data_IF_451311467697
#
_entry.id   IF_451311467697
#
_cell.length_a   1.000
_cell.length_b   1.000
_cell.length_c   1.000
_cell.angle_alpha   90.00
_cell.angle_beta   90.00
_cell.angle_gamma   90.00
#
_symmetry.space_group_name_H-M   'P 1'
#
loop_
_entity.id
_entity.type
_entity.pdbx_description
1 polymer ?
#
# COMPACT_ATOMS: atom_id res chain seq x y z
N UNK A 1 -60.85 17.27 -35.39
CA UNK A 1 -60.49 16.68 -36.59
C UNK A 1 -59.08 16.23 -36.74
N UNK A 2 -58.92 14.65 -36.67
CA UNK A 2 -59.31 13.39 -36.88
C UNK A 2 -58.42 13.53 -38.28
N UNK A 3 -57.61 12.53 -37.96
CA UNK A 3 -56.97 11.22 -39.36
C UNK A 3 -55.52 11.13 -39.02
N UNK A 4 -55.37 10.30 -38.09
CA UNK A 4 -54.91 8.78 -38.71
C UNK A 4 -54.27 8.25 -39.73
N UNK A 5 -53.51 7.84 -39.54
CA UNK A 5 -52.71 6.81 -40.36
C UNK A 5 -51.78 5.87 -39.83
N UNK A 6 -52.37 4.75 -39.67
CA UNK A 6 -51.77 3.37 -39.36
C UNK A 6 -50.98 2.78 -40.61
N UNK A 7 -49.66 2.41 -40.33
CA UNK A 7 -48.68 1.69 -41.57
C UNK A 7 -48.31 0.71 -40.95
N UNK A 8 -48.54 -0.35 -41.42
CA UNK A 8 -47.99 -1.89 -40.28
C UNK A 8 -46.61 -2.25 -40.63
N UNK A 9 -46.38 -2.58 -39.32
CA UNK A 9 -45.30 -4.50 -39.35
C UNK A 9 -44.09 -4.39 -40.22
N UNK A 10 -43.03 -4.42 -39.57
CA UNK A 10 -42.16 -5.57 -39.71
C UNK A 10 -40.93 -5.44 -38.65
N UNK A 11 -41.02 -6.45 -37.36
CA UNK A 11 -39.86 -6.80 -36.98
C UNK A 11 -38.79 -7.64 -37.76
N UNK A 12 -37.52 -6.72 -37.74
CA UNK A 12 -36.47 -7.43 -37.97
C UNK A 12 -35.27 -6.90 -37.11
N UNK A 13 -34.97 -8.06 -36.33
CA UNK A 13 -33.63 -8.00 -35.64
C UNK A 13 -32.78 -8.10 -36.24
N UNK A 14 -31.91 -7.23 -36.58
CA UNK A 14 -30.56 -7.54 -37.35
C UNK A 14 -29.37 -7.43 -36.17
N UNK A 15 -29.19 -9.06 -35.96
CA UNK A 15 -27.48 -9.44 -35.08
C UNK A 15 -26.36 -8.87 -35.74
N UNK A 16 -25.82 -7.59 -34.96
CA UNK A 16 -24.23 -8.18 -34.91
C UNK A 16 -23.49 -8.39 -34.03
N UNK A 17 -22.91 -9.59 -34.62
CA UNK A 17 -21.53 -10.31 -33.63
C UNK A 17 -21.05 -9.55 -32.87
N UNK A 18 -20.44 -9.80 -31.53
CA UNK A 18 -19.28 -11.05 -31.73
C UNK A 18 -18.48 -10.75 -30.63
N UNK A 19 -18.39 -10.81 -29.49
CA UNK A 19 -17.58 -12.24 -29.22
C UNK A 19 -17.69 -12.64 -27.51
N UNK A 20 -19.02 -13.52 -26.97
CA UNK A 20 -19.02 -14.51 -26.13
C UNK A 20 -17.97 -15.33 -25.74
N UNK A 21 -16.71 -15.38 -25.27
CA UNK A 21 -16.18 -16.90 -25.40
C UNK A 21 -16.85 -17.66 -23.94
N UNK A 22 -18.11 -18.11 -24.50
CA UNK A 22 -18.40 -19.60 -23.98
C UNK A 22 -18.24 -20.50 -23.88
N UNK A 23 -17.41 -21.29 -23.02
CA UNK A 23 -16.71 -22.28 -22.79
C UNK A 23 -17.75 -23.32 -23.34
N UNK A 24 -17.66 -23.90 -24.36
CA UNK A 24 -18.82 -24.49 -25.33
C UNK A 24 -19.94 -25.63 -24.09
N UNK A 25 -21.09 -25.65 -24.47
CA UNK A 25 -21.86 -26.98 -23.92
C UNK A 25 -22.17 -27.62 -25.53
N UNK A 26 -21.42 -28.44 -25.47
CA UNK A 26 -22.21 -29.78 -26.64
C UNK A 26 -23.64 -30.00 -26.15
N UNK A 27 -24.71 -29.16 -26.93
CA UNK A 27 -25.99 -30.24 -26.81
C UNK A 27 -26.36 -30.93 -27.97
N UNK A 28 -26.29 -32.36 -28.12
CA UNK A 28 -27.30 -33.26 -29.01
C UNK A 28 -26.31 -33.53 -30.46
N UNK A 29 -26.24 -34.91 -30.47
CA UNK A 29 -26.65 -35.73 -30.85
C UNK A 29 -26.72 -37.26 -30.84
N UNK A 30 -27.73 -38.65 -30.89
CA UNK A 30 -28.18 -39.38 -30.23
C UNK A 30 -26.92 -40.67 -31.05
N UNK A 31 -26.66 -41.26 -29.58
CA UNK A 31 -26.24 -42.81 -29.76
C UNK A 31 -26.54 -43.43 -28.43
N UNK A 32 -26.99 -44.90 -28.58
CA UNK A 32 -27.62 -45.73 -27.33
C UNK A 32 -26.02 -45.79 -26.56
N UNK A 33 -26.91 -45.81 -25.12
CA UNK A 33 -26.72 -46.86 -23.97
C UNK A 33 -24.97 -46.24 -23.67
N UNK A 34 -25.39 -45.36 -22.53
CA UNK A 34 -24.06 -45.13 -21.71
C UNK A 34 -24.28 -43.47 -20.98
N UNK A 35 -24.90 -43.26 -20.13
CA UNK A 35 -24.82 -42.67 -18.63
C UNK A 35 -23.09 -42.10 -19.39
N UNK A 36 -22.68 -40.48 -19.31
CA UNK A 36 -21.83 -40.18 -19.13
C UNK A 36 -21.39 -39.48 -18.42
N UNK A 37 -20.71 -40.38 -16.82
CA UNK A 37 -20.21 -40.16 -15.83
C UNK A 37 -19.42 -38.50 -15.92
N UNK A 38 -20.10 -37.27 -16.02
CA UNK A 38 -19.49 -36.16 -15.85
C UNK A 38 -19.10 -36.42 -14.51
N UNK A 39 -17.58 -36.37 -14.58
CA UNK A 39 -16.47 -36.62 -13.92
C UNK A 39 -15.86 -34.84 -13.32
N UNK A 40 -16.96 -34.49 -12.46
CA UNK A 40 -16.97 -33.45 -11.50
C UNK A 40 -15.35 -33.12 -11.12
N UNK A 41 -15.07 -31.92 -12.35
CA UNK A 41 -13.87 -31.38 -12.02
C UNK A 41 -13.03 -31.46 -10.25
N UNK A 42 -12.56 -32.14 -9.96
CA UNK A 42 -12.02 -32.23 -8.40
C UNK A 42 -11.48 -31.18 -8.08
N UNK A 43 -12.26 -30.01 -7.51
CA UNK A 43 -11.23 -28.40 -7.27
C UNK A 43 -10.02 -28.33 -6.63
N UNK A 44 -9.47 -28.36 -7.26
CA UNK A 44 -7.83 -28.68 -6.66
C UNK A 44 -7.83 -27.72 -5.34
N UNK A 45 -7.14 -27.78 -4.59
CA UNK A 45 -7.09 -26.93 -3.21
C UNK A 45 -5.82 -25.71 -3.84
N UNK A 46 -6.01 -24.48 -3.82
CA UNK A 46 -5.29 -23.47 -4.27
C UNK A 46 -3.81 -23.54 -3.25
N UNK A 47 -2.90 -23.79 -4.34
CA UNK A 47 -1.53 -23.38 -3.91
C UNK A 47 -0.39 -22.48 -3.98
N UNK A 48 0.37 -22.04 -3.20
CA UNK A 48 1.47 -21.12 -3.81
C UNK A 48 2.61 -21.79 -5.03
N UNK A 49 2.23 -20.79 -6.00
CA UNK A 49 3.35 -21.14 -7.23
C UNK A 49 4.81 -20.37 -6.95
N UNK A 50 4.67 -19.54 -6.61
CA UNK A 50 5.74 -18.32 -6.35
C UNK A 50 5.44 -17.73 -5.23
N UNK A 51 6.91 -17.02 -4.40
CA UNK A 51 6.68 -16.51 -3.25
C UNK A 51 8.38 -16.18 -3.00
N UNK A 52 8.50 -14.49 -3.20
CA UNK A 52 9.95 -14.38 -3.32
C UNK A 52 9.77 -12.35 -2.46
N UNK A 53 11.09 -12.25 -2.35
CA UNK A 53 10.81 -10.81 -1.67
C UNK A 53 11.28 -9.87 -2.95
N UNK A 54 10.64 -8.66 -2.79
CA UNK A 54 10.72 -7.78 -3.69
C UNK A 54 11.76 -7.35 -3.88
N UNK A 55 12.46 -6.99 -4.53
CA UNK A 55 13.53 -6.48 -5.17
C UNK A 55 13.82 -5.02 -4.58
N UNK A 56 12.82 -4.06 -4.19
CA UNK A 56 12.85 -3.18 -3.72
C UNK A 56 11.57 -2.95 -2.55
N UNK A 57 11.50 -3.34 -1.55
CA UNK A 57 10.48 -2.95 -0.34
C UNK A 57 9.64 -1.92 -0.90
N UNK A 58 8.36 -1.62 -0.71
CA UNK A 58 7.09 -0.20 -0.91
C UNK A 58 6.81 -0.23 0.05
N UNK A 59 5.75 1.45 0.28
CA UNK A 59 5.52 2.13 1.25
C UNK A 59 3.90 1.75 0.07
N UNK A 60 2.77 1.08 1.28
CA UNK A 60 1.74 1.12 0.50
C UNK A 60 0.97 1.46 1.65
N UNK A 61 -0.37 1.78 1.39
CA UNK A 61 -1.84 1.79 2.60
C UNK A 61 -2.86 1.15 2.35
N UNK A 62 -3.31 0.59 3.04
CA UNK A 62 -4.60 -0.35 2.58
C UNK A 62 -5.75 0.56 1.92
N UNK A 63 -6.42 0.29 1.58
CA UNK A 63 -8.10 0.30 1.09
C UNK A 63 -9.32 0.15 1.66
N UNK A 64 -9.18 -0.80 2.67
CA UNK A 64 -10.21 -1.32 3.40
C UNK A 64 -10.88 -2.72 2.19
N UNK A 65 -11.07 -3.02 1.57
CA UNK A 65 -11.80 -3.71 0.37
C UNK A 65 -11.16 -4.92 1.00
N UNK A 66 -9.85 -5.40 1.54
CA UNK A 66 -9.45 -7.01 1.87
C UNK A 66 -8.71 -6.94 3.35
N UNK A 67 -9.22 -7.88 4.09
CA UNK A 67 -8.42 -8.33 4.92
C UNK A 67 -6.69 -8.44 4.85
N UNK A 68 -6.18 -8.73 6.19
CA UNK A 68 -5.08 -8.99 6.21
C UNK A 68 -5.00 -10.36 7.39
N UNK A 69 -3.90 -11.40 6.33
CA UNK A 69 -3.93 -12.55 6.71
C UNK A 69 -2.79 -13.29 6.94
N UNK A 70 -2.86 -14.04 8.31
CA UNK A 70 -1.67 -14.92 8.56
C UNK A 70 -0.57 -15.46 7.07
N UNK A 71 -1.58 -15.76 6.61
CA UNK A 71 -1.30 -16.75 4.99
C UNK A 71 -1.95 -16.07 3.94
N UNK A 72 -1.64 -16.57 2.65
CA UNK A 72 -2.68 -15.90 1.73
C UNK A 72 -3.98 -16.06 1.67
N UNK A 73 -5.32 -15.36 1.62
CA UNK A 73 -6.77 -15.42 2.30
C UNK A 73 -7.46 -16.96 1.85
N UNK A 74 -7.11 -17.27 0.76
CA UNK A 74 -7.72 -18.23 -0.43
C UNK A 74 -6.83 -19.91 -0.12
N UNK A 75 -5.75 -19.42 0.83
CA UNK A 75 -5.17 -20.99 1.36
C UNK A 75 -6.15 -21.68 2.57
N UNK A 76 -5.96 -22.78 2.54
CA UNK A 76 -6.67 -23.38 3.72
C UNK A 76 -5.92 -22.99 4.85
N UNK A 77 -6.90 -23.01 5.94
CA UNK A 77 -6.65 -22.55 7.47
C UNK A 77 -6.21 -20.65 7.33
N UNK A 78 -6.22 -19.83 6.03
CA UNK A 78 -5.88 -18.76 6.59
C UNK A 78 -6.60 -17.80 7.72
N UNK A 79 -5.70 -17.37 7.99
CA UNK A 79 -6.61 -16.26 9.76
C UNK A 79 -6.71 -14.89 9.67
N UNK A 80 -7.69 -14.52 9.67
CA UNK A 80 -7.53 -13.25 9.61
C UNK A 80 -6.68 -12.41 10.61
N UNK A 81 -5.61 -11.65 10.43
CA UNK A 81 -5.03 -11.10 11.57
C UNK A 81 -5.46 -9.34 11.47
N UNK A 82 -5.92 -9.16 10.38
CA UNK A 82 -6.87 -7.70 10.39
C UNK A 82 -7.99 -7.75 9.57
N UNK A 83 -8.96 -7.21 10.08
CA UNK A 83 -10.37 -7.25 9.28
C UNK A 83 -10.32 -5.73 8.55
N UNK A 84 -11.16 -5.99 7.57
CA UNK A 84 -11.33 -5.44 6.80
C UNK A 84 -11.90 -3.73 6.99
N UNK A 85 -12.50 -3.23 7.94
CA UNK A 85 -12.73 -1.75 8.69
C UNK A 85 -12.22 -1.49 9.28
N UNK A 86 -11.01 -2.05 10.21
CA UNK A 86 -10.13 -2.06 10.32
C UNK A 86 -8.61 -1.18 9.41
N UNK A 87 -8.66 -1.70 8.63
CA UNK A 87 -7.83 -1.52 7.85
C UNK A 87 -8.47 -0.34 6.88
N UNK A 88 -9.76 -0.46 6.38
CA UNK A 88 -10.34 1.17 6.17
C UNK A 88 -9.73 2.00 6.74
N UNK A 89 -9.89 1.95 8.43
CA UNK A 89 -9.50 3.14 9.66
C UNK A 89 -8.25 3.56 9.42
N UNK A 90 -7.04 1.59 9.38
CA UNK A 90 -5.61 2.48 8.88
C UNK A 90 -5.22 3.29 7.58
N UNK A 91 -5.97 2.78 7.00
CA UNK A 91 -5.99 3.56 5.66
C UNK A 91 -5.93 5.19 5.36
N UNK A 92 -7.05 5.42 6.28
CA UNK A 92 -8.02 6.79 5.95
C UNK A 92 -6.98 7.57 7.30
N UNK A 93 -6.49 6.78 8.19
CA UNK A 93 -5.78 7.48 9.36
C UNK A 93 -5.04 8.94 9.31
N UNK A 94 -5.09 9.79 10.06
CA UNK A 94 -3.75 10.72 10.12
C UNK A 94 -2.37 10.54 10.43
N UNK A 95 -1.83 9.16 11.17
CA UNK A 95 -1.33 8.71 11.83
C UNK A 95 0.01 7.84 10.61
N UNK A 96 1.47 8.49 10.33
CA UNK A 96 2.40 7.50 9.77
C UNK A 96 2.53 6.26 10.51
N UNK A 97 2.13 5.63 11.50
CA UNK A 97 2.31 4.45 11.71
C UNK A 97 1.31 3.73 11.18
N UNK A 98 0.72 4.04 10.73
CA UNK A 98 -0.47 2.88 9.81
C UNK A 98 0.02 2.91 8.20
N UNK A 99 0.67 3.29 7.75
CA UNK A 99 1.59 3.16 6.93
C UNK A 99 2.33 1.32 6.69
N UNK A 100 1.63 1.18 5.59
CA UNK A 100 2.29 -0.37 5.78
C UNK A 100 4.06 -0.55 4.82
N UNK A 101 5.18 -1.37 5.31
CA UNK A 101 5.63 -1.59 4.00
C UNK A 101 5.76 -3.00 3.36
N UNK A 102 5.39 -3.15 2.13
CA UNK A 102 5.28 -4.56 1.31
C UNK A 102 6.36 -4.98 0.89
N UNK A 103 7.04 -6.37 1.25
CA UNK A 103 8.03 -6.66 1.40
C UNK A 103 8.47 -8.10 0.56
N UNK A 104 7.50 -9.18 0.21
CA UNK A 104 7.28 -9.91 -0.71
C UNK A 104 5.95 -9.70 -1.04
N UNK A 105 6.47 -10.76 -2.19
CA UNK A 105 5.44 -10.82 -3.20
C UNK A 105 5.07 -12.54 -3.80
N UNK A 106 3.76 -13.01 -3.30
CA UNK A 106 3.26 -14.42 -3.65
C UNK A 106 2.15 -14.44 -4.96
N UNK A 107 2.26 -15.73 -6.07
CA UNK A 107 1.15 -15.62 -7.02
C UNK A 107 0.76 -17.14 -6.45
N UNK A 108 -0.34 -17.29 -6.55
CA UNK A 108 -1.23 -18.51 -6.04
C UNK A 108 -1.55 -19.31 -7.68
N UNK A 109 -1.84 -20.47 -7.40
CA UNK A 109 -2.63 -21.18 -8.42
C UNK A 109 -3.89 -21.07 -9.13
N UNK A 110 -4.27 -20.10 -8.66
CA UNK A 110 -5.85 -19.46 -8.88
C UNK A 110 -5.53 -18.17 -9.86
N UNK A 111 -4.14 -17.81 -9.97
CA UNK A 111 -4.06 -16.65 -10.43
C UNK A 111 -3.44 -15.20 -9.44
N UNK A 112 -4.30 -15.35 -8.45
CA UNK A 112 -4.07 -14.35 -7.19
C UNK A 112 -2.65 -14.00 -7.00
N UNK A 113 -2.59 -12.63 -6.71
CA UNK A 113 -1.54 -12.17 -5.95
C UNK A 113 -1.48 -11.96 -4.62
N UNK A 114 -0.61 -11.93 -3.94
CA UNK A 114 -0.33 -11.61 -2.20
C UNK A 114 0.32 -10.96 -1.96
N UNK A 115 0.51 -9.48 -1.26
CA UNK A 115 1.75 -9.06 -0.88
C UNK A 115 1.93 -9.41 1.36
N UNK A 116 3.26 -9.26 0.98
CA UNK A 116 3.46 -9.57 2.61
C UNK A 116 3.69 -8.46 2.93
N UNK A 117 3.17 -7.42 4.21
CA UNK A 117 3.00 -6.55 4.60
C UNK A 117 2.90 -5.88 5.89
N UNK A 118 4.16 -5.26 6.48
CA UNK A 118 3.65 -4.73 8.15
C UNK A 118 3.55 -3.51 8.37
N UNK A 119 2.86 -3.06 9.25
CA UNK A 119 2.32 -1.76 9.26
C UNK A 119 3.81 -1.01 10.19
N UNK A 120 3.88 0.09 10.37
CA UNK A 120 5.29 1.25 10.99
C UNK A 120 5.42 0.82 11.83
N UNK A 121 4.25 0.82 12.39
CA UNK A 121 4.27 0.49 14.14
C UNK A 121 4.98 -0.86 14.38
N UNK A 122 4.56 -1.97 13.45
CA UNK A 122 4.97 -3.72 13.82
C UNK A 122 4.07 -3.95 14.37
N UNK A 123 2.95 -3.47 14.66
CA UNK A 123 1.26 -4.19 15.20
C UNK A 123 0.64 -5.13 14.59
N UNK A 124 0.81 -4.83 12.96
CA UNK A 124 0.00 -5.73 11.99
C UNK A 124 1.09 -6.22 10.73
N UNK A 125 1.26 -7.70 10.88
CA UNK A 125 1.66 -8.48 9.66
C UNK A 125 1.40 -9.81 9.04
N UNK A 126 1.24 -9.37 7.76
CA UNK A 126 0.64 -10.95 7.02
C UNK A 126 0.59 -10.21 5.34
N UNK A 127 -0.40 -11.14 5.30
CA UNK A 127 -0.53 -11.28 3.45
C UNK A 127 -2.00 -10.52 3.04
N UNK A 128 -1.89 -9.47 1.67
CA UNK A 128 -2.87 -8.84 1.43
C UNK A 128 -2.77 -9.18 0.38
N UNK A 129 -4.64 -9.07 -0.30
CA UNK A 129 -5.02 -9.23 -1.91
C UNK A 129 -4.43 -8.30 -2.85
N UNK A 130 -3.68 -8.43 -3.52
CA UNK A 130 -2.73 -6.96 -4.56
C UNK A 130 -3.16 -7.07 -5.57
N UNK A 131 -4.23 -8.17 -6.38
CA UNK A 131 -4.39 -7.97 -7.20
C UNK A 131 -4.09 -9.59 -7.99
N UNK A 132 -3.91 -9.04 -9.58
CA UNK A 132 -3.24 -10.43 -10.38
C UNK A 132 -1.69 -10.62 -11.07
N UNK A 133 -1.25 -9.40 -10.68
CA UNK A 133 -0.18 -9.10 -10.77
C UNK A 133 0.52 -8.71 -9.43
N UNK A 134 2.00 -9.60 -9.97
CA UNK A 134 3.26 -9.32 -9.18
C UNK A 134 3.78 -8.22 -9.27
N UNK A 135 3.84 -7.67 -9.94
CA UNK A 135 4.42 -5.92 -10.46
C UNK A 135 3.63 -4.62 -10.51
N UNK A 136 2.49 -4.46 -10.34
CA UNK A 136 0.98 -3.73 -9.97
C UNK A 136 0.34 -4.01 -9.05
N UNK A 137 0.66 -3.00 -8.25
CA UNK A 137 0.12 -3.27 -6.73
C UNK A 137 -1.57 -2.40 -7.39
N UNK A 138 -2.37 -3.77 -6.64
CA UNK A 138 -4.05 -3.79 -7.01
C UNK A 138 -4.16 -4.04 -5.33
N UNK A 139 -5.90 -3.94 -5.92
CA UNK A 139 -6.71 -4.95 -5.07
C UNK A 139 -6.88 -5.04 -3.64
N UNK A 140 -6.52 -3.97 -3.13
CA UNK A 140 -6.52 -3.91 -1.12
C UNK A 140 -5.51 -2.76 -1.10
N UNK A 141 -4.55 -2.92 -1.28
CA UNK A 141 -3.36 -1.86 -1.08
C UNK A 141 -3.51 -0.67 -2.37
N UNK A 142 -2.36 0.27 -1.95
CA UNK A 142 -2.31 1.50 -3.01
C UNK A 142 -0.44 1.68 -2.87
N UNK A 143 0.14 1.89 -3.58
CA UNK A 143 1.40 2.71 -2.88
C UNK A 143 1.08 3.97 -2.42
N UNK A 144 1.73 4.32 -1.51
CA UNK A 144 2.02 5.63 -0.83
C UNK A 144 3.26 6.31 -0.51
N UNK A 145 3.08 7.68 -0.89
CA UNK A 145 4.34 8.65 -0.62
C UNK A 145 3.93 9.05 0.92
N UNK A 146 5.18 9.05 1.81
CA UNK A 146 5.03 9.33 3.58
C UNK A 146 5.55 10.79 3.67
N UNK A 147 6.40 11.40 2.59
CA UNK A 147 6.64 12.76 2.94
C UNK A 147 6.60 13.36 1.18
N UNK A 148 6.17 14.98 1.29
CA UNK A 148 6.27 15.76 0.26
C UNK A 148 7.47 16.97 0.53
N UNK A 149 8.07 17.40 -0.28
CA UNK A 149 9.38 18.25 -0.24
C UNK A 149 8.46 19.53 -0.09
N UNK A 150 9.14 21.04 1.34
CA UNK A 150 8.40 21.93 1.08
C UNK A 150 10.23 23.01 1.53
N UNK A 151 9.36 24.01 1.30
CA UNK A 151 10.47 24.99 1.48
C UNK A 151 11.83 25.29 3.01
N UNK A 152 13.19 25.25 2.08
CA UNK A 152 13.65 25.48 3.12
C UNK A 152 14.08 26.72 4.11
N UNK A 153 14.42 27.21 5.22
CA UNK A 153 14.49 28.46 5.93
C UNK A 153 15.36 29.48 5.39
N UNK A 154 15.43 30.59 4.86
CA UNK A 154 16.10 31.23 4.13
C UNK A 154 17.29 31.54 4.69
N UNK A 155 17.61 31.41 6.13
CA UNK A 155 18.74 31.29 6.87
C UNK A 155 18.90 29.73 6.93
N UNK A 156 19.77 29.11 5.89
CA UNK A 156 20.64 28.07 6.15
C UNK A 156 21.36 27.64 7.33
N UNK A 157 22.63 28.51 7.73
CA UNK A 157 23.23 28.28 9.05
C UNK A 157 22.40 29.48 9.90
N UNK A 158 22.71 29.27 11.54
CA UNK A 158 22.87 30.11 12.54
C UNK A 158 21.79 29.54 13.19
N UNK A 159 21.69 28.37 13.11
CA UNK A 159 20.77 27.49 13.89
C UNK A 159 21.05 26.38 15.22
N UNK A 160 19.84 26.54 16.20
CA UNK A 160 20.64 25.43 17.59
C UNK A 160 19.33 24.66 17.36
N UNK A 161 19.52 23.98 18.40
CA UNK A 161 18.55 22.29 18.62
C UNK A 161 17.96 23.43 19.69
N UNK A 162 16.19 22.95 19.85
CA UNK A 162 15.63 22.96 21.56
C UNK A 162 15.92 21.85 22.39
N UNK A 163 15.82 21.91 23.27
CA UNK A 163 16.00 20.88 24.48
C UNK A 163 15.32 19.70 24.10
N UNK A 164 15.27 18.10 24.18
CA UNK A 164 14.59 17.31 24.56
C UNK A 164 14.25 16.57 22.74
N UNK A 165 14.97 17.00 22.19
CA UNK A 165 14.88 16.91 20.81
C UNK A 165 14.67 15.35 19.87
N UNK A 166 14.46 14.95 19.37
CA UNK A 166 15.58 13.69 19.09
C UNK A 166 15.49 13.80 17.21
N UNK A 167 16.70 13.11 17.17
CA UNK A 167 17.33 13.17 15.66
C UNK A 167 17.19 11.98 14.98
N UNK A 168 17.08 11.82 13.76
CA UNK A 168 16.33 10.54 13.02
C UNK A 168 16.83 10.66 11.75
N UNK A 169 17.37 9.27 11.19
CA UNK A 169 17.95 9.06 9.99
C UNK A 169 16.69 9.53 8.58
N UNK A 170 15.86 9.50 8.77
CA UNK A 170 14.73 10.17 8.10
C UNK A 170 13.54 11.03 8.82
N UNK A 171 12.67 11.50 8.21
CA UNK A 171 11.56 12.24 9.40
C UNK A 171 10.76 10.91 10.35
N UNK A 172 10.57 11.06 11.33
CA UNK A 172 9.69 10.14 12.26
C UNK A 172 8.74 9.90 11.68
N UNK A 173 8.67 8.39 11.36
CA UNK A 173 7.71 7.55 10.98
C UNK A 173 7.34 7.50 9.28
N UNK A 174 8.56 8.33 8.56
CA UNK A 174 8.65 8.29 6.93
C UNK A 174 8.90 7.27 6.59
N UNK A 175 9.83 6.01 7.23
CA UNK A 175 10.26 4.52 6.52
C UNK A 175 9.81 3.81 7.85
N UNK A 176 9.30 2.46 7.57
CA UNK A 176 9.73 1.58 8.74
C UNK A 176 11.19 0.95 9.15
N UNK A 177 10.93 1.20 10.30
CA UNK A 177 12.18 0.84 10.73
C UNK A 177 13.12 1.87 10.61
N UNK A 178 13.19 3.27 10.91
CA UNK A 178 14.29 4.55 10.68
C UNK A 178 15.06 4.37 11.73
N UNK A 179 16.02 4.70 11.36
CA UNK A 179 17.39 4.97 12.24
C UNK A 179 17.06 5.74 13.15
N UNK A 180 17.27 6.04 14.46
CA UNK A 180 17.12 6.91 15.48
C UNK A 180 18.93 7.39 15.66
N UNK A 181 19.09 8.37 15.51
CA UNK A 181 20.14 9.41 15.43
C UNK A 181 20.90 9.39 16.92
N UNK A 182 20.11 10.40 17.31
CA UNK A 182 20.00 11.05 19.11
C UNK A 182 18.82 11.10 19.71
N UNK A 183 18.31 10.63 20.57
CA UNK A 183 17.26 10.36 21.22
C UNK A 183 16.81 11.99 22.39
N UNK A 184 17.78 12.97 22.21
CA UNK A 184 17.72 13.67 23.12
C UNK A 184 19.04 14.62 22.67
N UNK A 185 18.46 15.97 22.27
CA UNK A 185 19.39 17.24 22.34
C UNK A 185 19.72 18.34 23.12
N UNK A 186 19.26 17.61 24.28
CA UNK A 186 19.76 18.88 25.77
C UNK A 186 21.24 19.05 25.50
N UNK A 187 22.22 18.21 25.58
CA UNK A 187 23.43 18.48 25.47
C UNK A 187 24.57 18.83 24.20
N UNK A 188 23.46 19.17 23.51
CA UNK A 188 24.07 19.71 21.95
C UNK A 188 23.27 21.07 21.57
N UNK A 189 22.75 21.72 22.98
CA UNK A 189 22.11 22.85 22.63
C UNK A 189 23.15 24.50 21.93
N UNK A 190 24.45 23.91 22.14
CA UNK A 190 25.46 25.06 22.01
C UNK A 190 25.96 25.03 20.83
N UNK A 191 25.75 23.66 19.84
CA UNK A 191 25.79 23.05 18.55
C UNK A 191 25.38 23.75 17.50
N UNK A 192 25.85 24.61 16.28
CA UNK A 192 25.47 25.30 15.41
C UNK A 192 25.30 24.44 14.36
N UNK A 193 23.93 24.47 13.85
CA UNK A 193 23.28 23.72 12.63
C UNK A 193 23.14 24.67 11.34
N UNK A 194 23.48 23.77 10.09
CA UNK A 194 22.77 24.24 9.16
C UNK A 194 21.42 23.37 8.74
N UNK A 195 20.50 24.15 8.06
CA UNK A 195 19.60 23.52 7.50
C UNK A 195 19.51 23.37 6.22
N UNK A 196 19.50 22.01 5.37
CA UNK A 196 19.98 21.69 4.49
C UNK A 196 18.79 21.11 3.57
N UNK A 197 17.52 20.74 3.87
CA UNK A 197 16.38 19.95 3.60
C UNK A 197 14.88 20.05 4.59
N UNK A 198 13.96 20.42 3.57
CA UNK A 198 12.79 20.06 4.57
C UNK A 198 11.51 19.67 4.01
N UNK A 199 11.42 18.43 4.42
CA UNK A 199 9.80 17.47 4.23
C UNK A 199 9.03 17.77 5.25
N UNK A 200 7.62 17.51 4.41
CA UNK A 200 6.13 17.19 5.34
C UNK A 200 5.60 15.91 5.58
N UNK A 201 5.52 15.50 6.32
CA UNK A 201 4.71 14.16 6.96
C UNK A 201 3.37 14.73 6.18
N UNK A 202 3.39 12.96 4.94
CA UNK A 202 1.41 13.09 4.38
C UNK A 202 0.70 13.04 4.59
N UNK A 203 0.40 12.46 5.99
CA UNK A 203 -0.50 12.01 7.19
C UNK A 203 -0.40 13.21 8.29
N UNK A 204 0.68 13.49 9.07
CA UNK A 204 0.31 14.27 9.86
C UNK A 204 0.96 15.67 9.63
N UNK A 205 1.19 16.30 8.50
CA UNK A 205 1.86 18.27 7.97
C UNK A 205 2.59 18.24 9.00
N UNK A 206 3.29 17.36 9.83
CA UNK A 206 4.67 17.66 10.23
C UNK A 206 5.43 18.21 9.48
N UNK A 207 6.40 19.40 9.63
CA UNK A 207 7.93 19.62 8.94
C UNK A 207 8.85 19.14 9.89
N UNK A 208 9.89 18.64 9.29
CA UNK A 208 10.86 18.03 9.58
C UNK A 208 12.20 19.10 8.78
N UNK A 209 12.98 18.97 9.47
CA UNK A 209 14.45 19.52 8.73
C UNK A 209 15.52 18.68 8.85
N UNK A 210 16.11 18.38 7.64
CA UNK A 210 17.49 17.73 7.89
C UNK A 210 18.40 18.80 7.93
N UNK A 211 19.13 18.60 9.47
CA UNK A 211 20.05 19.42 9.84
C UNK A 211 21.48 18.48 9.24
N UNK A 212 22.49 19.90 8.86
CA UNK A 212 23.74 19.30 9.17
C UNK A 212 24.28 20.06 11.00
N UNK A 213 25.02 18.99 11.60
CA UNK A 213 25.37 19.84 12.78
C UNK A 213 26.86 19.84 12.38
N UNK A 214 27.23 21.26 12.82
CA UNK A 214 28.64 21.95 12.63
C UNK A 214 29.86 21.80 13.10
N UNK A 215 29.08 21.01 14.47
CA UNK A 215 30.30 20.78 15.46
C UNK A 215 30.86 19.47 15.87
N UNK A 216 29.32 18.94 15.28
CA UNK A 216 29.40 16.91 14.98
C UNK A 216 28.50 16.39 14.35
N UNK A 217 29.22 15.87 13.02
CA UNK A 217 28.70 15.13 12.27
C UNK A 217 28.28 14.22 12.21
N UNK A 218 28.40 13.58 13.33
CA UNK A 218 27.45 12.00 13.25
C UNK A 218 25.98 12.49 13.67
N UNK A 219 25.57 13.68 14.44
CA UNK A 219 24.07 13.93 14.54
C UNK A 219 23.93 14.59 13.34
N UNK A 220 23.95 14.70 12.49
CA UNK A 220 23.21 14.69 10.84
C UNK A 220 21.99 13.95 11.12
N UNK A 221 21.00 14.45 10.90
CA UNK A 221 19.84 14.00 10.33
C UNK A 221 18.27 14.73 10.07
N UNK A 222 17.37 14.61 10.68
CA UNK A 222 15.86 14.68 10.60
C UNK A 222 15.55 15.44 12.01
N UNK A 223 15.14 16.73 12.22
CA UNK A 223 14.45 17.18 13.63
C UNK A 223 13.54 17.82 12.99
N UNK A 224 12.42 17.54 14.04
CA UNK A 224 11.03 18.71 13.97
C UNK A 224 11.41 19.99 13.81
N UNK A 225 10.84 20.54 12.92
CA UNK A 225 10.95 22.19 12.67
C UNK A 225 10.55 23.17 13.86
N UNK A 226 9.36 22.28 14.45
CA UNK A 226 9.55 23.42 15.90
C UNK A 226 10.53 23.17 17.40
N UNK A 227 11.16 21.74 16.46
CA UNK A 227 12.92 21.61 17.65
C UNK A 227 14.37 22.57 17.54
N UNK A 228 13.80 23.36 16.26
CA UNK A 228 14.98 24.25 15.76
C UNK A 228 14.62 25.49 16.30
N UNK A 229 15.71 26.59 16.33
CA UNK A 229 15.50 28.10 16.45
C UNK A 229 16.81 28.90 16.31
N UNK A 230 16.60 29.99 15.68
CA UNK A 230 17.51 30.79 15.67
C UNK A 230 18.62 30.73 16.98
N UNK A 231 19.74 30.86 16.31
CA UNK A 231 20.82 30.95 17.09
C UNK A 231 20.89 32.98 17.70
N UNK A 232 20.88 33.03 18.70
CA UNK A 232 20.56 34.63 19.12
C UNK A 232 21.77 34.87 19.29
#
# INVERSE_FOLDING_TARGET
MFKNKLGNSSVLFGAATGAVILFGTVLGLLGIGGQPNEVAAKTMAVRVETNHQLKSAITVESNGKNALFNKAGTLKHARVVAGKQRLATMGNSDSSKHYFRAYRVARLSNGLVYYKMVSFDGKYRGWIYGGKSTTKVAGGIKRAATVTKTAVPNAATGHAYRAGQTVWGKPKWSVYKNKLVAPNTTQYLHHDLRILDAKRLTREGTVYYYVQNLNDSTLNGWVRSDGIVDKT
#
